data_IF_093388863512
#
_entry.id   IF_093388863512
#
_cell.length_a   1.000
_cell.length_b   1.000
_cell.length_c   1.000
_cell.angle_alpha   90.00
_cell.angle_beta   90.00
_cell.angle_gamma   90.00
#
_symmetry.space_group_name_H-M   'P 1'
#
loop_
_entity.id
_entity.type
_entity.pdbx_description
1 polymer ?
#
# COMPACT_ATOMS: atom_id res chain seq x y z
N UNK A 1 -2.64 -32.00 30.27
CA UNK A 1 -3.10 -30.66 30.96
C UNK A 1 -2.61 -29.66 30.42
N UNK A 2 -3.12 -29.12 29.42
CA UNK A 2 -2.86 -27.69 29.01
C UNK A 2 -2.39 -26.77 29.18
N UNK A 3 -0.87 -26.34 29.55
CA UNK A 3 -0.17 -25.40 30.48
C UNK A 3 -0.62 -23.95 30.19
N UNK A 4 -0.87 -22.85 30.78
CA UNK A 4 -0.88 -21.55 30.38
C UNK A 4 0.47 -21.02 29.90
N UNK A 5 0.56 -20.43 28.38
CA UNK A 5 2.20 -20.04 27.79
C UNK A 5 2.45 -18.74 28.57
N UNK A 6 1.29 -17.70 28.84
CA UNK A 6 1.60 -16.66 28.76
C UNK A 6 0.76 -15.96 30.35
N UNK A 7 1.51 -15.61 31.64
CA UNK A 7 1.05 -15.12 32.27
C UNK A 7 0.88 -13.61 32.51
N UNK A 8 -0.03 -13.14 32.01
CA UNK A 8 -0.32 -11.46 32.15
C UNK A 8 -0.16 -10.98 33.84
N UNK A 9 -1.67 -11.62 34.13
CA UNK A 9 -1.89 -11.45 35.89
C UNK A 9 -2.16 -12.72 36.34
N UNK A 10 -1.29 -13.48 37.27
CA UNK A 10 -0.99 -14.75 38.25
C UNK A 10 -2.37 -14.84 38.55
N UNK A 11 -3.11 -14.11 39.11
CA UNK A 11 -4.71 -14.16 39.97
C UNK A 11 -5.82 -14.30 39.09
N UNK A 12 -5.37 -13.82 37.62
CA UNK A 12 -6.21 -14.00 36.95
C UNK A 12 -7.33 -14.88 36.46
N UNK A 13 -8.89 -14.73 36.70
CA UNK A 13 -9.83 -15.79 36.27
C UNK A 13 -10.05 -16.13 34.62
N UNK A 14 -9.21 -15.30 33.64
CA UNK A 14 -9.86 -15.09 32.46
C UNK A 14 -8.26 -15.91 32.11
N UNK A 15 -8.88 -17.26 30.86
CA UNK A 15 -8.07 -17.64 30.26
C UNK A 15 -8.07 -17.41 28.53
N UNK A 16 -7.56 -17.10 28.16
CA UNK A 16 -7.84 -16.73 26.53
C UNK A 16 -7.14 -17.60 25.87
N UNK A 17 -7.56 -18.61 24.96
CA UNK A 17 -6.88 -19.40 24.31
C UNK A 17 -6.78 -19.27 22.82
N UNK A 18 -5.83 -18.37 22.35
CA UNK A 18 -5.55 -18.34 20.89
C UNK A 18 -5.18 -19.20 20.38
N UNK A 19 -5.79 -19.86 19.11
CA UNK A 19 -6.11 -21.00 18.21
C UNK A 19 -5.36 -20.33 16.89
N UNK A 20 -4.67 -20.70 15.98
CA UNK A 20 -4.25 -20.80 14.90
C UNK A 20 -3.46 -19.23 14.53
N UNK A 21 -2.79 -19.12 15.94
CA UNK A 21 -2.24 -18.17 16.23
C UNK A 21 -1.11 -17.42 14.78
N UNK A 22 -1.14 -15.88 14.47
CA UNK A 22 -0.29 -15.79 13.60
C UNK A 22 -0.52 -15.89 12.06
N UNK A 23 -2.34 -15.96 12.13
CA UNK A 23 -2.60 -16.44 10.27
C UNK A 23 -1.74 -15.03 10.23
N UNK A 24 -1.85 -14.83 8.49
CA UNK A 24 -1.15 -13.76 7.20
C UNK A 24 -2.58 -12.42 7.93
N UNK A 25 -2.26 -11.27 7.78
CA UNK A 25 -2.22 -10.49 7.85
C UNK A 25 -2.34 -9.50 7.00
N UNK A 26 -3.34 -8.74 6.71
CA UNK A 26 -3.57 -7.63 5.63
C UNK A 26 -3.18 -7.92 4.22
N UNK A 27 -3.38 -9.48 3.75
CA UNK A 27 -2.90 -9.92 2.77
C UNK A 27 -3.39 -9.39 1.58
N UNK A 28 -2.39 -8.92 -0.08
CA UNK A 28 -3.16 -8.55 -1.21
C UNK A 28 -4.48 -9.20 -1.50
N UNK A 29 -5.32 -8.69 -2.38
CA UNK A 29 -5.93 -9.78 -3.01
C UNK A 29 -5.16 -9.40 -4.79
N UNK A 30 -5.54 -10.87 -5.87
CA UNK A 30 -4.92 -10.87 -6.87
C UNK A 30 -5.07 -9.43 -7.76
N UNK A 31 -6.42 -8.64 -7.91
CA UNK A 31 -6.42 -7.47 -8.24
C UNK A 31 -5.40 -6.71 -7.90
N UNK A 32 -4.91 -6.47 -6.91
CA UNK A 32 -4.29 -5.20 -6.24
C UNK A 32 -2.35 -5.86 -6.30
N UNK A 33 -2.09 -7.27 -6.55
CA UNK A 33 -0.72 -7.76 -6.75
C UNK A 33 -0.73 -7.60 -8.17
N UNK A 34 -1.51 -7.94 -9.08
CA UNK A 34 -1.73 -7.28 -10.76
C UNK A 34 -1.49 -5.72 -11.07
N UNK A 35 -2.22 -4.77 -10.27
CA UNK A 35 -1.92 -3.30 -9.86
C UNK A 35 -0.18 -2.98 -9.40
N UNK A 36 -0.21 -3.31 -8.50
CA UNK A 36 1.62 -2.90 -8.00
C UNK A 36 2.47 -3.85 -8.91
N UNK A 37 2.21 -4.89 -9.41
CA UNK A 37 3.28 -5.48 -10.46
C UNK A 37 3.13 -4.55 -12.45
N UNK A 38 1.99 -3.72 -12.71
CA UNK A 38 1.97 -2.91 -13.37
C UNK A 38 2.51 -1.61 -13.28
N UNK A 39 3.21 -1.44 -12.39
CA UNK A 39 3.64 -0.36 -11.79
C UNK A 39 5.12 0.31 -12.23
N UNK A 40 5.40 0.84 -12.98
CA UNK A 40 6.89 1.36 -13.62
C UNK A 40 7.90 1.64 -12.09
N UNK A 41 8.78 0.74 -12.41
CA UNK A 41 9.87 0.54 -10.92
C UNK A 41 10.65 2.17 -11.14
N UNK A 42 10.25 2.49 -9.82
CA UNK A 42 11.04 4.30 -9.38
C UNK A 42 12.49 3.97 -9.81
N UNK A 43 12.95 4.24 -10.57
CA UNK A 43 14.51 4.85 -10.64
C UNK A 43 14.85 5.64 -9.98
N UNK A 44 15.66 5.12 -8.43
CA UNK A 44 16.13 5.98 -7.55
C UNK A 44 17.64 6.49 -8.03
N UNK A 45 17.46 7.70 -8.60
CA UNK A 45 18.55 8.88 -9.42
C UNK A 45 19.60 8.88 -8.22
N UNK A 46 20.85 8.35 -8.62
CA UNK A 46 21.95 8.37 -7.74
C UNK A 46 22.35 10.14 -7.56
N UNK A 47 22.10 10.44 -6.32
CA UNK A 47 22.69 11.78 -6.36
C UNK A 47 24.10 11.87 -6.44
N UNK A 48 24.45 13.39 -7.54
CA UNK A 48 25.66 13.06 -8.19
C UNK A 48 26.82 13.39 -7.08
N UNK A 49 28.22 12.61 -7.16
CA UNK A 49 28.90 12.23 -6.61
C UNK A 49 30.00 13.80 -6.67
N UNK A 50 30.70 14.27 -6.04
CA UNK A 50 31.10 15.54 -6.35
C UNK A 50 32.62 14.48 -7.10
N UNK A 51 33.17 15.25 -7.91
CA UNK A 51 34.32 14.45 -8.68
C UNK A 51 35.40 15.26 -7.64
N UNK A 52 36.59 14.44 -7.72
CA UNK A 52 38.06 15.38 -7.40
C UNK A 52 38.63 14.00 -7.96
N UNK A 53 39.46 14.91 -8.83
CA UNK A 53 40.36 13.54 -9.96
C UNK A 53 41.53 13.18 -9.64
N UNK A 54 42.20 12.41 -10.35
CA UNK A 54 43.39 12.58 -10.73
C UNK A 54 43.72 10.80 -11.30
N UNK A 55 43.39 10.62 -12.89
CA UNK A 55 44.11 10.01 -13.69
C UNK A 55 45.86 9.54 -13.63
N UNK A 56 46.61 9.02 -13.85
CA UNK A 56 46.37 8.26 -15.39
C UNK A 56 46.90 6.62 -15.02
N UNK A 57 46.24 5.64 -16.06
CA UNK A 57 46.77 4.41 -16.79
C UNK A 57 47.39 3.14 -16.00
N UNK A 58 46.96 2.00 -16.06
CA UNK A 58 47.50 1.10 -17.31
C UNK A 58 46.57 -0.14 -17.91
N UNK A 59 46.89 -0.86 -18.66
CA UNK A 59 45.99 -1.68 -19.38
C UNK A 59 46.65 -3.00 -19.47
N UNK A 60 46.11 -4.12 -19.99
CA UNK A 60 45.69 -5.68 -19.59
C UNK A 60 47.40 -6.48 -19.54
N UNK A 61 46.73 -8.13 -19.34
CA UNK A 61 46.34 -8.58 -20.57
C UNK A 61 45.95 -10.53 -19.68
N UNK A 62 45.05 -10.70 -20.62
CA UNK A 62 44.48 -12.11 -21.11
C UNK A 62 44.98 -13.27 -20.34
N UNK A 63 43.96 -14.23 -20.32
CA UNK A 63 43.50 -15.90 -20.76
C UNK A 63 44.26 -16.99 -20.14
N UNK A 64 43.22 -17.71 -20.09
CA UNK A 64 43.15 -18.91 -20.16
C UNK A 64 42.18 -20.04 -18.94
N UNK A 65 40.96 -20.51 -19.17
CA UNK A 65 40.37 -21.70 -19.93
C UNK A 65 41.24 -22.64 -19.42
N UNK A 66 40.35 -24.13 -19.29
CA UNK A 66 40.27 -25.60 -19.21
C UNK A 66 40.01 -25.78 -18.06
N UNK A 67 39.54 -26.95 -17.33
CA UNK A 67 38.77 -28.20 -17.83
C UNK A 67 38.17 -29.19 -16.94
N UNK A 68 36.70 -29.26 -17.21
CA UNK A 68 36.21 -31.07 -16.67
C UNK A 68 36.75 -31.78 -16.72
N UNK A 69 37.26 -32.97 -15.97
CA UNK A 69 35.80 -34.24 -16.37
C UNK A 69 35.29 -34.80 -14.99
N UNK A 70 34.23 -35.22 -15.39
CA UNK A 70 33.38 -36.38 -15.37
C UNK A 70 33.90 -37.93 -14.79
N UNK A 71 33.53 -38.28 -13.44
CA UNK A 71 32.26 -39.90 -14.24
C UNK A 71 32.33 -40.31 -12.75
N UNK A 72 30.99 -41.09 -12.65
CA UNK A 72 30.05 -42.00 -12.17
C UNK A 72 31.38 -43.09 -12.15
N UNK A 73 30.66 -44.25 -11.41
CA UNK A 73 29.41 -44.85 -10.90
C UNK A 73 29.54 -45.95 -10.04
N UNK A 74 28.44 -45.98 -9.31
CA UNK A 74 27.22 -47.49 -9.14
C UNK A 74 28.29 -48.50 -7.96
N UNK A 75 27.86 -48.62 -6.80
CA UNK A 75 27.35 -49.95 -6.36
C UNK A 75 26.48 -50.16 -5.18
N UNK A 76 25.38 -51.04 -6.13
CA UNK A 76 24.03 -51.88 -5.15
C UNK A 76 24.51 -52.60 -4.65
N UNK A 77 23.73 -52.98 -2.85
CA UNK A 77 23.61 -54.08 -1.77
C UNK A 77 22.30 -54.00 -1.76
N UNK A 78 22.11 -55.60 -1.79
CA UNK A 78 20.22 -55.99 -1.67
C UNK A 78 20.04 -55.91 -0.15
N UNK A 79 19.06 -56.20 0.10
CA UNK A 79 17.98 -56.31 1.40
C UNK A 79 18.22 -57.82 1.83
N UNK A 80 17.72 -57.67 2.99
CA UNK A 80 16.69 -58.89 3.08
C UNK A 80 15.29 -58.43 4.10
N UNK A 81 14.18 -58.90 3.26
CA UNK A 81 12.71 -58.92 4.06
C UNK A 81 12.46 -59.53 5.35
N UNK A 82 11.46 -58.61 5.92
CA UNK A 82 10.43 -59.31 7.12
C UNK A 82 10.33 -59.62 8.45
N UNK A 83 9.75 -59.59 9.11
CA UNK A 83 7.95 -59.15 8.69
C UNK A 83 7.01 -58.27 9.62
N UNK A 84 5.78 -58.24 8.42
CA UNK A 84 4.38 -57.30 9.12
C UNK A 84 4.41 -56.86 10.59
N UNK A 85 4.48 -56.17 11.22
CA UNK A 85 3.12 -56.13 12.44
C UNK A 85 2.21 -54.92 11.84
N UNK A 86 1.03 -55.02 12.35
CA UNK A 86 0.05 -54.14 12.09
C UNK A 86 0.18 -52.98 12.68
N UNK A 87 -0.21 -51.90 12.23
CA UNK A 87 -0.01 -50.72 12.45
C UNK A 87 -1.02 -50.35 14.01
N UNK A 88 -1.18 -50.33 14.99
CA UNK A 88 -1.77 -49.66 15.55
C UNK A 88 -2.08 -48.18 15.30
N UNK A 89 -3.34 -47.79 14.80
CA UNK A 89 -3.72 -46.17 14.89
C UNK A 89 -3.86 -45.69 16.14
N UNK A 90 -2.58 -45.48 16.59
CA UNK A 90 -2.41 -44.29 17.59
C UNK A 90 -2.51 -43.05 16.96
N UNK A 91 -4.55 -42.51 16.96
CA UNK A 91 -4.40 -41.03 16.42
C UNK A 91 -3.73 -40.11 17.44
N UNK A 92 -2.69 -39.55 16.42
CA UNK A 92 -1.78 -38.74 16.55
C UNK A 92 -2.66 -37.38 16.81
N UNK A 93 -2.55 -36.76 17.77
CA UNK A 93 -3.48 -35.33 18.04
C UNK A 93 -1.55 -34.63 17.42
N UNK A 94 -1.93 -33.95 16.19
CA UNK A 94 -1.22 -32.93 15.48
C UNK A 94 -1.54 -32.11 16.78
N UNK A 95 -0.64 -32.08 17.93
CA UNK A 95 -0.31 -30.31 18.89
C UNK A 95 -0.17 -29.11 17.94
N UNK A 96 -1.18 -28.45 17.71
CA UNK A 96 -1.53 -27.27 17.08
C UNK A 96 -0.50 -26.07 17.68
N UNK A 97 1.23 -26.30 16.97
CA UNK A 97 2.03 -25.65 17.30
C UNK A 97 1.68 -24.29 18.00
N UNK A 98 0.55 -23.54 17.02
CA UNK A 98 -0.15 -22.18 17.10
C UNK A 98 -1.17 -22.07 18.29
N UNK A 99 -1.11 -22.53 18.96
CA UNK A 99 -2.29 -22.98 20.17
C UNK A 99 -1.34 -22.15 21.62
N UNK A 100 -1.83 -20.51 21.69
CA UNK A 100 -1.79 -19.91 22.86
C UNK A 100 -2.50 -19.87 23.84
N UNK A 101 -2.43 -20.15 25.18
CA UNK A 101 -2.88 -19.92 26.27
C UNK A 101 -2.35 -19.17 27.19
N UNK A 102 -3.43 -17.47 27.39
CA UNK A 102 -2.82 -16.52 27.86
C UNK A 102 -3.99 -16.03 29.68
N UNK A 103 -3.30 -16.48 30.60
CA UNK A 103 -3.98 -15.64 31.69
C UNK A 103 -3.99 -14.33 32.18
N UNK A 104 -5.34 -13.83 32.18
CA UNK A 104 -5.75 -12.59 32.27
C UNK A 104 -6.71 -11.82 33.40
N UNK A 105 -6.42 -10.73 34.41
CA UNK A 105 -7.83 -10.61 34.71
C UNK A 105 -8.93 -10.02 33.99
N UNK A 106 -10.22 -10.46 34.57
CA UNK A 106 -11.53 -10.10 33.72
C UNK A 106 -11.92 -8.79 34.41
N UNK A 107 -11.42 -8.40 35.67
CA UNK A 107 -11.72 -6.77 36.02
C UNK A 107 -11.15 -5.82 34.72
N UNK A 108 -9.22 -6.02 34.84
CA UNK A 108 -9.03 -5.05 33.70
C UNK A 108 -9.92 -5.44 32.29
N UNK A 109 -10.04 -6.44 31.40
CA UNK A 109 -10.64 -6.46 30.49
C UNK A 109 -11.83 -5.85 30.43
N UNK A 110 -12.95 -6.00 31.81
CA UNK A 110 -14.01 -5.36 31.40
C UNK A 110 -14.00 -3.55 31.81
N UNK A 111 -13.10 -3.66 32.09
CA UNK A 111 -12.88 -2.08 32.86
C UNK A 111 -12.52 -0.99 31.27
N UNK A 112 -11.87 -1.91 30.38
CA UNK A 112 -10.82 -1.19 29.27
C UNK A 112 -11.39 -1.45 28.12
N UNK A 113 -12.44 -2.34 28.05
CA UNK A 113 -13.38 -2.33 26.88
C UNK A 113 -14.91 -3.09 26.88
N UNK A 114 -15.83 -2.82 26.59
CA UNK A 114 -17.26 -2.62 26.65
C UNK A 114 -17.30 -3.86 25.83
N UNK A 115 -16.80 -4.48 24.65
CA UNK A 115 -16.81 -5.52 24.24
C UNK A 115 -16.66 -6.70 25.46
N UNK A 116 -15.57 -6.80 26.46
CA UNK A 116 -15.13 -7.54 27.28
C UNK A 116 -16.15 -7.64 28.31
N UNK A 117 -16.90 -5.96 28.86
CA UNK A 117 -17.51 -6.36 30.12
C UNK A 117 -19.19 -6.83 29.15
N UNK A 118 -19.28 -6.98 28.16
CA UNK A 118 -20.78 -7.17 27.75
C UNK A 118 -20.06 -8.91 27.55
N UNK A 119 -19.39 -9.23 27.50
CA UNK A 119 -19.17 -10.48 27.19
C UNK A 119 -18.98 -11.17 28.59
N UNK A 120 -18.83 -10.53 29.69
CA UNK A 120 -18.39 -11.43 30.62
C UNK A 120 -19.50 -11.22 31.99
N UNK A 121 -20.52 -9.95 31.59
CA UNK A 121 -21.39 -9.73 32.51
C UNK A 121 -22.52 -9.38 32.36
N UNK A 122 -22.72 -10.26 31.01
CA UNK A 122 -24.46 -10.21 29.98
C UNK A 122 -24.84 -11.69 30.50
N UNK A 123 -25.89 -11.89 29.49
CA UNK A 123 -26.59 -12.72 29.41
C UNK A 123 -25.67 -14.28 28.84
N UNK A 124 -24.65 -13.76 28.24
CA UNK A 124 -23.65 -14.72 27.50
C UNK A 124 -23.34 -16.57 27.96
N UNK A 125 -23.39 -17.50 27.46
CA UNK A 125 -22.79 -18.66 27.97
C UNK A 125 -21.52 -18.46 28.79
N UNK A 126 -20.45 -17.67 28.32
CA UNK A 126 -19.57 -17.12 28.70
C UNK A 126 -19.70 -16.72 30.59
N UNK A 127 -20.20 -15.69 30.41
CA UNK A 127 -20.75 -14.69 31.55
C UNK A 127 -21.49 -15.25 32.86
N UNK A 128 -22.09 -16.74 32.18
CA UNK A 128 -23.10 -17.94 33.17
C UNK A 128 -21.80 -18.70 33.81
N UNK A 129 -20.69 -19.34 33.20
CA UNK A 129 -19.93 -19.82 33.32
C UNK A 129 -19.02 -19.25 34.18
N UNK A 130 -18.25 -17.99 33.70
CA UNK A 130 -17.77 -17.21 35.05
C UNK A 130 -18.27 -16.55 36.51
N UNK A 131 -19.53 -16.51 36.05
CA UNK A 131 -20.37 -16.08 37.71
C UNK A 131 -20.57 -17.15 38.49
N UNK A 132 -20.51 -18.89 37.71
CA UNK A 132 -20.82 -20.20 38.15
C UNK A 132 -19.32 -20.61 39.06
N UNK A 133 -18.50 -20.37 38.45
CA UNK A 133 -16.80 -21.41 38.47
C UNK A 133 -16.04 -20.08 38.83
N UNK A 134 -16.46 -19.03 38.89
CA UNK A 134 -15.33 -18.31 39.36
C UNK A 134 -13.81 -17.65 38.04
N UNK A 135 -14.06 -18.57 37.09
CA UNK A 135 -12.86 -18.66 35.86
C UNK A 135 -13.36 -19.07 34.60
N UNK A 136 -13.07 -18.50 33.82
CA UNK A 136 -13.30 -18.66 32.31
C UNK A 136 -12.42 -19.05 31.47
N UNK A 137 -12.38 -19.62 30.11
CA UNK A 137 -11.76 -20.02 29.40
C UNK A 137 -12.34 -19.15 28.15
N UNK A 138 -12.21 -18.07 27.23
CA UNK A 138 -12.25 -17.56 25.98
C UNK A 138 -11.51 -17.83 25.14
N UNK A 139 -12.01 -18.49 23.78
CA UNK A 139 -11.63 -18.43 22.92
C UNK A 139 -11.45 -17.88 21.85
N UNK A 140 -10.53 -17.53 21.58
CA UNK A 140 -10.06 -16.34 20.08
C UNK A 140 -8.91 -17.20 19.58
N UNK A 141 -8.93 -16.58 17.65
CA UNK A 141 -8.44 -17.14 16.42
C UNK A 141 -8.05 -16.39 15.52
N UNK A 142 -6.74 -16.57 15.54
CA UNK A 142 -6.06 -16.02 13.84
C UNK A 142 -4.81 -14.69 14.45
N UNK A 143 -5.38 -14.06 15.74
CA UNK A 143 -4.98 -13.07 16.21
C UNK A 143 -2.84 -13.30 15.53
N UNK A 144 -2.20 -12.31 15.56
CA UNK A 144 -1.29 -11.93 15.85
C UNK A 144 -0.90 -12.41 17.34
N UNK A 145 -0.06 -13.11 17.62
CA UNK A 145 0.30 -13.68 19.46
C UNK A 145 1.19 -12.24 20.04
N UNK A 146 2.06 -11.68 19.69
CA UNK A 146 3.22 -10.28 20.10
C UNK A 146 1.97 -9.14 19.96
N UNK A 147 1.35 -9.15 18.75
CA UNK A 147 0.43 -7.98 18.97
C UNK A 147 -0.80 -8.00 20.26
N UNK A 148 -1.21 -9.30 20.01
CA UNK A 148 -2.18 -9.27 21.19
C UNK A 148 -1.39 -8.96 22.70
N UNK A 149 -0.48 -9.70 22.95
CA UNK A 149 0.27 -9.37 24.34
C UNK A 149 0.37 -8.15 24.58
N UNK A 150 0.67 -7.54 23.13
CA UNK A 150 0.71 -6.26 24.01
C UNK A 150 -0.22 -5.12 24.27
N UNK A 151 -1.60 -5.70 23.36
CA UNK A 151 -2.25 -4.68 24.48
C UNK A 151 -3.28 -4.99 25.50
N UNK A 152 -2.68 -6.54 25.62
CA UNK A 152 -3.00 -7.14 26.74
C UNK A 152 -2.71 -6.23 28.40
N UNK A 153 -0.75 -6.16 27.83
CA UNK A 153 0.07 -5.58 28.60
C UNK A 153 -0.82 -4.44 28.94
N UNK A 154 -1.03 -3.61 27.55
CA UNK A 154 -1.30 -2.14 27.88
C UNK A 154 -2.48 -2.21 28.90
N UNK A 155 -3.52 -2.94 28.63
CA UNK A 155 -4.94 -2.78 29.37
C UNK A 155 -4.48 -3.06 31.32
N UNK A 156 -3.91 -4.18 31.21
CA UNK A 156 -3.08 -4.42 32.79
C UNK A 156 -2.04 -3.38 33.45
N UNK A 157 -1.63 -2.43 32.39
CA UNK A 157 -1.03 -1.34 33.02
C UNK A 157 0.68 -1.68 33.15
N UNK A 158 1.06 -2.90 32.44
CA UNK A 158 2.63 -3.30 32.41
C UNK A 158 3.18 -2.82 31.42
N UNK A 159 3.67 -1.63 31.55
CA UNK A 159 4.15 -0.71 30.47
C UNK A 159 5.25 -0.85 30.08
N UNK A 160 6.08 -1.42 31.02
CA UNK A 160 7.23 -1.95 31.46
C UNK A 160 7.79 -3.17 30.00
N UNK A 161 6.75 -3.66 29.88
CA UNK A 161 6.83 -5.12 28.63
C UNK A 161 6.54 -4.61 27.18
N UNK A 162 6.06 -3.38 27.12
CA UNK A 162 5.52 -2.77 25.92
C UNK A 162 6.77 -1.81 25.43
N UNK A 163 6.50 -2.37 23.64
CA UNK A 163 7.90 -2.04 23.11
C UNK A 163 7.31 -0.68 22.88
N UNK A 164 8.26 0.29 22.88
CA UNK A 164 8.57 1.96 22.77
C UNK A 164 8.44 2.16 20.97
N UNK A 165 9.19 1.03 20.05
CA UNK A 165 9.13 0.91 19.04
C UNK A 165 8.61 -0.16 18.07
N UNK A 166 7.62 0.16 17.15
CA UNK A 166 6.90 -0.95 16.40
C UNK A 166 7.24 -0.71 15.13
N UNK A 167 7.17 -1.75 14.66
CA UNK A 167 7.22 -1.95 12.82
C UNK A 167 5.50 -1.12 12.43
N UNK A 168 5.14 -0.23 11.31
CA UNK A 168 3.76 -0.05 10.76
C UNK A 168 3.25 -1.15 10.57
N UNK A 169 3.59 -2.48 10.17
CA UNK A 169 2.94 -3.69 10.41
C UNK A 169 2.20 -3.84 11.91
N UNK A 170 3.26 -4.48 12.89
CA UNK A 170 2.98 -4.46 13.96
C UNK A 170 1.97 -3.18 15.16
N UNK A 171 1.99 -1.99 14.46
CA UNK A 171 1.20 -1.02 14.82
C UNK A 171 -0.22 -1.29 14.32
N UNK A 172 -0.34 -1.71 13.16
CA UNK A 172 -1.94 -1.77 12.29
C UNK A 172 -2.65 -3.19 12.72
N UNK A 173 -1.28 -4.38 13.40
CA UNK A 173 -2.22 -5.08 13.96
C UNK A 173 -2.66 -4.94 15.27
N UNK A 174 -1.94 -4.09 16.30
CA UNK A 174 -2.18 -4.07 17.47
C UNK A 174 -3.50 -2.89 17.09
N UNK A 175 -3.71 -2.41 16.63
CA UNK A 175 -4.51 -0.94 16.19
C UNK A 175 -5.90 -2.01 15.95
N UNK A 176 -5.34 -2.59 14.98
CA UNK A 176 -6.79 -3.37 14.31
C UNK A 176 -7.63 -4.44 15.52
N UNK A 177 -7.13 -5.13 16.74
CA UNK A 177 -6.82 -5.35 18.04
C UNK A 177 -7.88 -4.81 18.58
N UNK A 178 -7.16 -3.68 18.53
CA UNK A 178 -7.55 -2.30 19.98
C UNK A 178 -9.01 -2.00 19.50
N UNK A 179 -9.40 -1.56 17.99
CA UNK A 179 -10.87 -1.32 17.41
C UNK A 179 -11.38 -2.57 17.13
N UNK A 180 -11.29 -3.70 17.39
CA UNK A 180 -12.03 -5.17 17.30
C UNK A 180 -12.70 -4.78 18.80
N UNK A 181 -11.76 -4.79 19.47
CA UNK A 181 -12.44 -5.47 21.58
C UNK A 181 -12.71 -4.13 21.79
N UNK A 182 -12.93 -2.55 21.09
CA UNK A 182 -13.47 -1.47 21.59
C UNK A 182 -12.63 -0.98 22.77
N UNK A 183 -10.84 -1.09 23.08
CA UNK A 183 -10.55 -0.15 23.81
C UNK A 183 -9.01 0.18 23.43
N UNK A 184 -9.84 1.15 22.93
CA UNK A 184 -8.99 2.17 22.00
C UNK A 184 -8.16 3.31 23.22
N UNK A 185 -8.72 3.84 24.21
CA UNK A 185 -8.46 3.94 25.15
C UNK A 185 -6.70 3.53 26.10
N UNK A 186 -6.88 2.22 25.84
CA UNK A 186 -5.77 1.56 26.55
C UNK A 186 -4.65 1.81 25.97
N UNK A 187 -4.56 1.90 24.45
CA UNK A 187 -3.16 2.16 23.54
C UNK A 187 -3.04 3.80 23.58
N UNK A 188 -3.83 4.46 23.81
CA UNK A 188 -3.81 6.23 23.56
C UNK A 188 -2.69 6.68 23.84
N UNK A 189 -2.25 6.21 24.63
CA UNK A 189 -1.05 7.06 25.87
C UNK A 189 -0.02 6.55 24.79
N UNK A 190 0.11 5.47 24.15
CA UNK A 190 1.14 4.77 23.20
C UNK A 190 1.16 5.48 22.04
N UNK A 191 0.08 6.39 21.37
CA UNK A 191 0.13 6.79 20.07
C UNK A 191 1.25 7.59 19.33
N UNK A 192 1.36 8.94 20.28
CA UNK A 192 2.38 10.13 20.17
C UNK A 192 3.80 9.12 20.20
N UNK A 193 3.95 7.71 20.88
CA UNK A 193 5.47 7.17 21.53
C UNK A 193 5.78 6.79 20.37
N UNK A 194 4.97 5.47 19.74
CA UNK A 194 4.79 4.92 18.50
C UNK A 194 5.33 5.47 16.97
N UNK A 195 3.85 6.51 16.98
CA UNK A 195 4.01 7.76 15.86
C UNK A 195 5.37 7.95 15.64
N UNK A 196 5.75 9.09 16.91
CA UNK A 196 7.67 9.24 16.51
C UNK A 196 8.58 8.39 16.27
N UNK A 197 8.31 7.01 16.91
CA UNK A 197 9.48 5.80 16.79
C UNK A 197 9.01 5.42 15.34
N UNK A 198 8.00 5.70 14.47
CA UNK A 198 8.57 4.69 13.21
C UNK A 198 9.10 5.29 12.22
N UNK A 199 10.39 4.88 11.74
CA UNK A 199 11.47 4.77 10.54
C UNK A 199 11.09 4.51 9.54
N UNK A 200 9.83 3.84 9.03
CA UNK A 200 9.16 3.68 8.02
C UNK A 200 8.33 5.16 7.38
N UNK A 201 8.66 5.42 6.18
CA UNK A 201 8.29 6.11 5.58
C UNK A 201 6.45 6.00 4.84
N UNK A 202 5.84 7.23 4.84
CA UNK A 202 4.52 6.77 3.97
C UNK A 202 4.93 6.42 2.23
N UNK A 203 4.77 5.09 1.76
CA UNK A 203 5.09 4.94 0.47
C UNK A 203 4.58 6.06 -0.60
N UNK A 204 5.52 6.07 -2.04
CA UNK A 204 4.78 6.87 -2.89
C UNK A 204 4.28 5.62 -3.81
N UNK A 205 3.96 4.56 -3.54
CA UNK A 205 3.79 3.63 -4.56
C UNK A 205 2.09 3.01 -3.91
N UNK A 206 1.77 2.51 -4.99
CA UNK A 206 0.53 1.71 -4.44
C UNK A 206 0.81 0.10 -4.24
N UNK A 207 0.69 0.30 -2.92
CA UNK A 207 1.67 -0.95 -1.45
C UNK A 207 0.33 -1.99 -0.54
N UNK A 208 0.87 -2.77 -0.70
CA UNK A 208 0.31 -3.17 0.88
C UNK A 208 0.32 -2.17 2.36
N UNK A 209 1.96 -1.55 2.01
CA UNK A 209 2.05 -0.81 3.08
C UNK A 209 1.09 0.27 3.68
N UNK A 210 0.99 0.91 2.13
CA UNK A 210 0.20 2.81 1.94
C UNK A 210 -1.12 1.94 2.39
N UNK A 211 -2.08 0.98 2.34
CA UNK A 211 -2.82 0.60 3.24
C UNK A 211 -2.93 0.21 4.90
N UNK A 212 -1.59 0.08 5.01
CA UNK A 212 -1.20 -0.51 6.40
C UNK A 212 -1.14 1.01 7.09
N UNK A 213 -0.58 2.23 6.26
CA UNK A 213 -0.52 3.48 6.64
C UNK A 213 -1.77 4.28 6.46
N UNK A 214 -2.36 3.62 5.64
CA UNK A 214 -3.96 4.69 5.68
C UNK A 214 -5.12 4.35 7.01
N UNK A 215 -4.93 3.01 6.93
CA UNK A 215 -5.50 2.51 8.37
C UNK A 215 -5.33 2.99 9.70
N UNK A 216 -3.67 3.32 9.75
CA UNK A 216 -3.13 4.01 10.97
C UNK A 216 -3.66 5.75 10.84
N UNK A 217 -3.25 6.14 10.20
CA UNK A 217 -3.42 7.05 10.22
C UNK A 217 -5.03 7.94 10.17
N UNK A 218 -6.30 7.03 9.69
CA UNK A 218 -7.20 7.00 9.92
C UNK A 218 -7.65 6.72 11.52
N UNK A 219 -7.17 5.80 11.91
CA UNK A 219 -7.15 4.95 13.28
C UNK A 219 -6.67 6.29 14.33
N UNK A 220 -5.71 6.73 14.40
CA UNK A 220 -4.85 7.62 15.48
C UNK A 220 -5.58 9.25 14.73
N UNK A 221 -5.90 9.44 13.98
CA UNK A 221 -6.47 10.41 13.11
C UNK A 221 -5.56 11.75 13.34
N UNK A 222 -4.64 11.06 12.19
CA UNK A 222 -3.10 12.06 12.08
C UNK A 222 -3.49 12.68 10.73
N UNK A 223 -3.98 13.89 10.46
CA UNK A 223 -4.15 14.64 9.28
C UNK A 223 -3.11 14.82 8.03
N UNK A 224 -2.22 14.68 8.44
CA UNK A 224 -0.99 14.88 7.42
C UNK A 224 -0.61 13.90 7.01
N UNK A 225 -0.44 12.56 7.51
CA UNK A 225 -0.66 11.21 6.96
C UNK A 225 -1.35 10.69 6.36
N UNK A 226 -2.86 10.67 6.65
CA UNK A 226 -3.98 10.32 6.09
C UNK A 226 -4.26 11.03 4.99
N UNK A 227 -3.68 12.53 4.43
CA UNK A 227 -3.38 13.18 3.38
C UNK A 227 -2.61 12.61 2.27
N UNK A 228 -1.85 12.41 2.87
CA UNK A 228 -0.49 11.87 2.23
C UNK A 228 -1.18 10.21 1.34
N UNK A 229 -1.48 9.47 2.19
CA UNK A 229 -1.26 8.02 1.68
C UNK A 229 -2.77 7.89 1.12
N UNK A 230 -4.21 8.62 1.23
CA UNK A 230 -4.75 8.60 0.43
C UNK A 230 -4.51 9.46 -1.02
N UNK A 231 -4.01 10.68 -1.22
CA UNK A 231 -3.25 11.26 -2.15
C UNK A 231 -2.62 9.89 -2.85
N UNK A 232 -1.42 9.28 -2.72
CA UNK A 232 -1.04 8.44 -2.82
C UNK A 232 -1.53 7.09 -3.49
N UNK A 233 -2.37 7.02 -2.91
CA UNK A 233 -3.94 5.58 -3.18
C UNK A 233 -4.34 5.68 -4.48
N UNK A 234 -4.62 7.47 -4.48
CA UNK A 234 -6.10 7.78 -5.88
C UNK A 234 -5.37 8.20 -7.05
N UNK A 235 -3.45 8.46 -6.92
CA UNK A 235 -2.77 9.09 -8.01
C UNK A 235 -2.04 8.08 -8.78
N UNK A 236 -1.80 6.44 -7.94
CA UNK A 236 -1.20 5.85 -8.79
C UNK A 236 -2.15 4.18 -8.74
N UNK A 237 -3.32 4.04 -7.81
CA UNK A 237 -4.49 3.55 -8.47
C UNK A 237 -4.78 2.97 -9.76
N UNK A 238 -4.78 1.85 -10.65
CA UNK A 238 -4.81 1.79 -12.04
C UNK A 238 -5.87 1.44 -12.22
N UNK A 239 -7.32 1.06 -10.94
CA UNK A 239 -8.03 0.65 -11.29
C UNK A 239 -9.23 1.23 -10.25
N UNK A 240 -10.29 0.38 -9.53
CA UNK A 240 -11.03 0.70 -8.93
C UNK A 240 -10.43 0.86 -7.28
N UNK A 241 -10.12 1.66 -6.54
CA UNK A 241 -9.95 1.46 -5.16
C UNK A 241 -10.74 0.37 -4.01
N UNK A 242 -10.12 -0.83 -4.03
CA UNK A 242 -10.86 -1.96 -2.85
C UNK A 242 -10.26 -1.46 -1.39
N UNK A 243 -10.72 -2.41 -0.79
CA UNK A 243 -10.38 -2.28 0.57
C UNK A 243 -9.41 -3.98 1.11
N UNK A 244 -8.81 -4.35 -0.36
CA UNK A 244 -7.98 -5.38 -0.59
C UNK A 244 -7.18 -6.13 0.68
N UNK A 245 -6.47 -5.86 1.22
CA UNK A 245 -5.74 -5.88 2.80
C UNK A 245 -6.99 -6.34 3.98
N UNK A 246 -8.10 -6.55 3.47
CA UNK A 246 -9.02 -6.63 4.85
C UNK A 246 -9.49 -5.62 6.05
N UNK A 247 -8.56 -4.48 6.09
CA UNK A 247 -8.50 -3.86 7.00
C UNK A 247 -9.78 -3.11 7.35
N UNK A 248 -10.09 -2.78 8.58
CA UNK A 248 -11.70 -1.88 9.20
C UNK A 248 -11.56 -0.60 8.30
N UNK A 249 -10.79 -0.29 7.16
CA UNK A 249 -11.18 1.16 6.44
C UNK A 249 -12.30 1.40 6.22
N UNK A 250 -13.18 2.65 7.01
CA UNK A 250 -14.64 2.74 6.73
C UNK A 250 -14.76 2.81 5.07
N UNK A 251 -16.05 2.32 4.53
CA UNK A 251 -16.33 2.34 3.36
C UNK A 251 -16.36 3.91 2.55
N UNK A 252 -17.56 4.49 3.78
CA UNK A 252 -16.63 6.25 2.85
C UNK A 252 -15.85 6.81 2.58
N UNK A 253 -14.62 6.30 3.31
CA UNK A 253 -12.87 6.63 2.92
C UNK A 253 -13.12 6.14 1.39
N UNK A 254 -13.17 4.80 1.46
CA UNK A 254 -13.02 4.21 0.05
C UNK A 254 -13.39 4.62 -0.84
N UNK A 255 -14.55 5.32 -0.42
CA UNK A 255 -16.00 5.92 -1.43
C UNK A 255 -15.21 7.26 -1.85
N UNK A 256 -15.00 7.88 -1.13
CA UNK A 256 -14.60 9.33 -1.07
C UNK A 256 -13.38 8.85 -2.02
N UNK A 257 -12.64 8.12 -1.73
CA UNK A 257 -11.49 7.91 -2.98
C UNK A 257 -11.41 7.54 -4.53
N UNK A 258 -12.34 7.02 -4.39
CA UNK A 258 -12.40 6.35 -5.57
C UNK A 258 -13.72 7.75 -6.79
N UNK A 259 -14.50 8.15 -5.93
CA UNK A 259 -14.86 9.99 -6.30
C UNK A 259 -14.11 10.51 -7.00
N UNK A 260 -12.82 11.16 -6.04
CA UNK A 260 -12.27 12.29 -6.35
C UNK A 260 -11.63 11.51 -6.93
N UNK A 261 -10.56 10.07 -7.23
CA UNK A 261 -10.17 9.41 -8.34
C UNK A 261 -10.50 10.28 -9.94
N UNK A 262 -12.05 9.55 -9.77
CA UNK A 262 -12.55 9.19 -10.67
C UNK A 262 -13.01 11.03 -11.18
N UNK A 263 -13.08 12.21 -10.57
CA UNK A 263 -12.86 13.23 -11.13
C UNK A 263 -12.14 14.11 -11.54
N UNK A 264 -10.95 13.68 -10.75
CA UNK A 264 -9.23 13.64 -10.93
C UNK A 264 -9.51 13.68 -12.74
N UNK A 265 -9.36 12.55 -13.27
CA UNK A 265 -9.31 11.93 -14.21
C UNK A 265 -9.76 12.07 -15.50
N UNK A 266 -11.32 12.16 -14.84
CA UNK A 266 -12.26 12.76 -15.94
C UNK A 266 -11.79 14.18 -16.35
N UNK A 267 -11.63 15.41 -15.60
CA UNK A 267 -11.12 16.41 -15.73
C UNK A 267 -9.70 16.65 -16.29
N UNK A 268 -8.64 15.92 -16.43
CA UNK A 268 -7.19 15.94 -16.68
C UNK A 268 -7.92 15.41 -18.54
N UNK A 269 -8.93 14.48 -18.94
CA UNK A 269 -9.02 13.66 -19.62
C UNK A 269 -9.84 15.25 -20.79
N UNK A 270 -10.98 15.78 -19.86
CA UNK A 270 -11.36 16.58 -20.27
C UNK A 270 -10.73 18.13 -20.80
N UNK A 271 -9.65 18.35 -19.92
CA UNK A 271 -8.86 19.55 -20.63
C UNK A 271 -8.25 19.20 -22.07
N UNK A 272 -7.77 17.82 -21.94
CA UNK A 272 -7.07 17.63 -23.68
C UNK A 272 -8.15 17.18 -24.77
N UNK A 273 -9.61 17.49 -24.38
CA UNK A 273 -10.36 17.24 -25.34
C UNK A 273 -10.97 18.77 -25.79
N UNK A 274 -10.79 19.30 -24.70
CA UNK A 274 -11.14 20.51 -24.99
C UNK A 274 -10.21 21.61 -25.80
N UNK A 275 -9.00 21.56 -25.23
CA UNK A 275 -7.96 22.23 -25.94
C UNK A 275 -7.84 22.08 -27.41
N UNK A 276 -8.10 20.20 -27.79
CA UNK A 276 -8.35 19.87 -28.97
C UNK A 276 -9.20 20.77 -29.94
N UNK A 277 -10.77 20.66 -29.17
CA UNK A 277 -11.60 21.40 -29.91
C UNK A 277 -11.49 22.39 -30.00
N UNK A 278 -10.63 23.45 -28.82
CA UNK A 278 -10.50 24.74 -29.25
C UNK A 278 -8.84 24.92 -30.26
N UNK A 279 -8.24 24.01 -30.27
CA UNK A 279 -7.49 24.27 -31.58
C UNK A 279 -7.86 24.02 -32.97
N UNK A 280 -8.95 23.19 -33.00
CA UNK A 280 -9.68 22.54 -34.17
C UNK A 280 -10.97 24.19 -35.10
N UNK A 281 -11.55 24.68 -33.59
CA UNK A 281 -12.42 25.67 -33.63
C UNK A 281 -11.37 27.12 -34.38
N UNK A 282 -10.36 27.01 -33.93
CA UNK A 282 -9.13 28.25 -33.93
C UNK A 282 -9.64 29.54 -33.01
N UNK A 283 -9.85 29.39 -31.67
CA UNK A 283 -10.03 29.66 -30.66
C UNK A 283 -8.72 29.84 -30.16
N UNK A 284 -7.98 28.72 -29.99
CA UNK A 284 -6.63 28.81 -29.44
C UNK A 284 -5.90 28.52 -30.87
N UNK A 285 -4.36 28.81 -30.79
CA UNK A 285 -3.66 29.41 -31.52
C UNK A 285 -3.21 30.73 -31.95
N UNK A 286 -2.23 31.42 -33.02
CA UNK A 286 -2.01 32.56 -33.32
C UNK A 286 -2.71 32.81 -34.57
N UNK A 287 -2.54 31.58 -35.44
CA UNK A 287 -3.82 31.48 -36.39
C UNK A 287 -3.68 30.34 -37.22
N UNK A 288 -4.49 30.15 -38.24
CA UNK A 288 -4.45 28.96 -38.84
C UNK A 288 -3.73 27.79 -38.82
N UNK A 289 -2.42 28.55 -39.31
CA UNK A 289 -1.48 27.18 -39.81
C UNK A 289 -1.06 27.00 -38.01
N UNK A 290 -0.81 27.24 -37.08
CA UNK A 290 -0.43 27.35 -35.66
C UNK A 290 -1.49 26.52 -35.01
N UNK A 291 -2.87 26.61 -34.89
CA UNK A 291 -3.99 26.17 -34.94
C UNK A 291 -4.19 24.42 -35.64
N UNK A 292 -3.66 24.53 -36.70
CA UNK A 292 -3.95 23.69 -37.69
C UNK A 292 -2.77 22.09 -37.43
N UNK A 293 -1.86 22.64 -37.30
CA UNK A 293 -0.13 21.78 -36.81
C UNK A 293 -0.74 21.50 -35.10
N UNK A 294 -1.22 22.45 -34.39
CA UNK A 294 -0.88 21.94 -33.03
C UNK A 294 -1.89 21.03 -32.83
N UNK A 295 -3.33 20.80 -33.63
CA UNK A 295 -4.81 20.34 -33.46
C UNK A 295 -4.01 18.75 -33.72
N UNK A 296 -3.36 18.80 -35.09
CA UNK A 296 -2.77 17.44 -35.14
C UNK A 296 -1.88 16.45 -34.71
N UNK A 297 -0.84 17.41 -34.08
CA UNK A 297 -0.06 17.28 -33.09
C UNK A 297 -0.61 16.17 -31.81
N UNK A 298 -1.30 17.21 -31.05
CA UNK A 298 -2.53 16.63 -29.79
C UNK A 298 -3.22 15.77 -30.25
N UNK A 299 -3.51 15.28 -31.35
CA UNK A 299 -4.66 14.41 -32.16
C UNK A 299 -3.90 13.07 -32.35
N UNK A 300 -2.58 13.32 -32.46
CA UNK A 300 -1.41 12.17 -32.40
C UNK A 300 -1.39 11.45 -31.27
N UNK A 301 -0.78 12.35 -30.62
CA UNK A 301 -0.06 12.24 -28.83
C UNK A 301 -1.19 11.36 -27.99
N UNK A 302 -2.58 11.99 -28.23
CA UNK A 302 -3.39 11.25 -27.44
C UNK A 302 -4.73 10.42 -28.16
N UNK A 303 -4.14 9.99 -29.27
CA UNK A 303 -4.07 8.69 -30.08
C UNK A 303 -3.12 7.30 -29.63
N UNK A 304 -1.92 7.74 -29.43
CA UNK A 304 -0.78 6.99 -29.27
C UNK A 304 -0.95 6.37 -27.59
N UNK A 305 -1.71 7.28 -26.95
CA UNK A 305 -2.09 6.79 -25.37
C UNK A 305 -3.60 6.46 -24.81
N UNK A 306 -4.30 5.82 -26.05
CA UNK A 306 -5.12 5.26 -25.77
C UNK A 306 -6.79 6.34 -25.69
N UNK A 307 -6.24 7.48 -25.89
CA UNK A 307 -7.20 8.88 -25.71
C UNK A 307 -8.24 8.90 -26.89
N UNK A 308 -8.08 8.38 -28.15
CA UNK A 308 -8.53 8.37 -29.08
C UNK A 308 -8.52 7.41 -29.82
N UNK A 309 -9.64 6.90 -30.55
CA UNK A 309 -10.94 7.59 -30.98
C UNK A 309 -12.03 7.66 -29.97
N UNK A 310 -12.08 6.54 -29.46
CA UNK A 310 -13.14 6.86 -28.07
C UNK A 310 -12.76 7.52 -26.88
N UNK A 311 -13.13 8.60 -25.98
CA UNK A 311 -12.92 8.77 -24.79
C UNK A 311 -13.14 7.78 -23.84
N UNK A 312 -11.89 7.74 -22.84
CA UNK A 312 -12.07 6.55 -21.92
C UNK A 312 -13.23 7.38 -20.67
N UNK A 313 -13.90 6.13 -19.78
CA UNK A 313 -15.45 6.11 -19.40
C UNK A 313 -15.12 5.84 -17.95
N UNK A 314 -15.69 6.72 -17.07
CA UNK A 314 -15.52 5.95 -15.82
C UNK A 314 -15.69 4.32 -15.63
N UNK A 315 -15.17 3.39 -15.04
CA UNK A 315 -14.56 3.79 -13.60
C UNK A 315 -12.96 3.97 -13.88
N UNK A 316 -12.92 4.02 -15.46
CA UNK A 316 -11.48 4.07 -16.10
C UNK A 316 -10.07 3.08 -15.62
N UNK A 317 -10.86 2.04 -16.05
CA UNK A 317 -9.97 1.17 -16.01
C UNK A 317 -8.89 0.86 -16.36
N UNK A 318 -7.28 0.47 -15.97
CA UNK A 318 -6.39 0.79 -16.56
C UNK A 318 -5.70 2.07 -16.50
N UNK A 319 -6.47 2.90 -15.68
CA UNK A 319 -5.76 4.47 -16.34
C UNK A 319 -5.38 5.01 -14.78
N UNK A 320 -4.32 5.55 -14.31
CA UNK A 320 -3.71 5.42 -13.80
C UNK A 320 -2.95 7.01 -13.74
N UNK A 321 -3.53 7.97 -12.96
CA UNK A 321 -3.96 9.43 -12.81
C UNK A 321 -2.19 10.03 -13.11
N UNK A 322 -1.22 9.86 -11.90
CA UNK A 322 -0.03 9.96 -11.97
C UNK A 322 0.59 9.20 -13.38
N UNK A 323 0.47 8.38 -13.89
CA UNK A 323 0.91 7.58 -15.75
C UNK A 323 0.45 8.78 -16.68
N UNK A 324 -0.90 9.00 -16.35
CA UNK A 324 -1.50 9.90 -17.38
C UNK A 324 -0.87 11.23 -17.71
N UNK A 325 -0.73 12.16 -16.35
CA UNK A 325 -0.17 13.39 -15.89
C UNK A 325 0.88 13.32 -16.65
N UNK A 326 2.14 12.30 -16.30
CA UNK A 326 2.91 12.23 -16.71
C UNK A 326 3.10 12.09 -18.59
N UNK A 327 2.81 11.45 -19.30
CA UNK A 327 2.16 11.08 -20.45
C UNK A 327 1.72 12.16 -20.90
N UNK A 328 1.25 13.14 -20.74
CA UNK A 328 0.81 14.39 -20.98
C UNK A 328 1.74 15.06 -20.95
N UNK A 329 2.65 15.20 -19.89
CA UNK A 329 3.70 16.25 -19.45
C UNK A 329 4.95 15.94 -20.60
N UNK A 330 4.68 14.55 -21.59
CA UNK A 330 5.86 14.32 -22.39
C UNK A 330 5.68 14.83 -23.68
N UNK A 331 4.25 14.77 -23.83
CA UNK A 331 3.92 15.57 -24.97
C UNK A 331 5.05 16.12 -25.85
N UNK A 332 5.57 15.32 -27.06
CA UNK A 332 6.36 15.94 -28.09
C UNK A 332 5.69 17.20 -28.75
N UNK A 333 6.02 18.65 -28.69
CA UNK A 333 5.56 19.84 -29.05
C UNK A 333 5.87 20.22 -30.28
N UNK A 334 5.27 20.33 -31.87
CA UNK A 334 6.11 20.02 -32.74
C UNK A 334 6.57 21.84 -32.99
N UNK A 335 7.02 21.52 -34.10
CA UNK A 335 9.14 22.85 -34.83
C UNK A 335 8.65 22.96 -35.97
N UNK A 336 8.21 24.03 -36.61
CA UNK A 336 7.60 24.62 -38.08
C UNK A 336 8.14 25.94 -37.71
N UNK A 337 8.31 25.99 -39.22
CA UNK A 337 8.73 27.97 -39.45
C UNK A 337 7.67 28.51 -40.17
N UNK A 338 7.21 29.80 -39.43
CA UNK A 338 6.35 30.70 -40.19
C UNK A 338 6.64 30.76 -41.51
N UNK A 339 5.32 31.70 -42.26
CA UNK A 339 5.49 31.51 -43.73
C UNK A 339 6.66 32.25 -44.39
N UNK A 340 7.69 32.14 -45.63
CA UNK A 340 8.38 33.33 -46.24
C UNK A 340 8.37 34.87 -45.97
N UNK A 341 8.58 35.40 -45.17
CA UNK A 341 7.99 36.96 -45.85
C UNK A 341 9.56 37.28 -47.04
N UNK A 342 8.63 37.12 -48.21
CA UNK A 342 9.32 37.05 -49.87
C UNK A 342 10.46 38.55 -49.85
N UNK A 343 10.52 39.29 -48.54
CA UNK A 343 11.32 40.34 -49.06
C UNK A 343 12.80 40.31 -48.14
N UNK A 344 13.95 40.12 -48.72
CA UNK A 344 15.33 40.42 -48.27
C UNK A 344 15.59 39.22 -47.79
N UNK A 345 17.10 39.19 -48.44
CA UNK A 345 17.77 37.84 -48.17
C UNK A 345 18.50 37.89 -46.85
N UNK A 346 18.76 36.59 -46.34
CA UNK A 346 19.48 36.18 -45.31
C UNK A 346 18.91 36.54 -44.02
N UNK A 347 17.84 36.58 -43.27
CA UNK A 347 17.30 36.37 -42.41
C UNK A 347 17.51 34.93 -41.84
N UNK A 348 18.29 34.40 -40.54
CA UNK A 348 17.64 33.26 -40.14
C UNK A 348 16.39 32.35 -39.74
N UNK A 349 15.95 31.43 -40.20
CA UNK A 349 14.86 30.49 -40.27
C UNK A 349 14.54 30.62 -38.64
N UNK A 350 13.55 31.46 -38.15
CA UNK A 350 13.09 31.10 -36.72
C UNK A 350 12.10 30.29 -36.51
N UNK A 351 12.11 29.25 -35.48
CA UNK A 351 11.01 28.57 -35.35
C UNK A 351 9.74 29.11 -34.87
N UNK A 352 8.59 29.06 -35.29
CA UNK A 352 7.40 29.35 -34.66
C UNK A 352 7.02 29.35 -33.54
N UNK A 353 7.08 30.65 -32.66
CA UNK A 353 6.63 30.66 -30.95
C UNK A 353 5.65 31.53 -30.53
N UNK A 354 4.59 30.86 -29.69
CA UNK A 354 3.55 31.68 -29.74
C UNK A 354 3.10 30.28 -27.99
N UNK A 355 2.37 31.15 -26.71
CA UNK A 355 1.95 30.55 -25.95
C UNK A 355 1.69 29.35 -26.64
N UNK A 356 0.37 28.65 -27.62
CA UNK A 356 -0.13 27.93 -28.10
C UNK A 356 0.55 26.84 -28.87
N UNK A 357 2.08 27.44 -29.02
CA UNK A 357 2.79 26.57 -30.06
C UNK A 357 3.48 25.52 -29.20
N UNK A 358 3.59 25.05 -27.95
CA UNK A 358 4.26 24.05 -27.06
C UNK A 358 3.14 23.57 -26.11
N UNK A 359 3.11 22.14 -25.24
CA UNK A 359 2.46 21.43 -25.07
C UNK A 359 3.02 21.75 -23.70
N UNK A 360 4.19 22.26 -23.46
CA UNK A 360 4.68 22.53 -22.11
C UNK A 360 3.49 23.96 -21.50
N UNK A 361 3.45 24.68 -22.56
CA UNK A 361 2.51 25.94 -22.01
C UNK A 361 1.22 25.41 -22.24
N UNK A 362 0.30 24.75 -22.65
CA UNK A 362 -0.94 24.00 -22.75
C UNK A 362 -0.72 23.53 -21.16
N UNK A 363 -0.35 22.43 -20.87
CA UNK A 363 -0.73 21.21 -20.07
C UNK A 363 0.76 21.65 -18.87
N UNK A 364 1.73 22.76 -18.84
CA UNK A 364 2.72 22.45 -17.33
C UNK A 364 2.11 22.96 -16.40
N UNK A 365 1.01 23.19 -15.99
CA UNK A 365 0.36 23.37 -14.62
C UNK A 365 -0.51 22.49 -14.26
N UNK A 366 -0.42 21.53 -14.95
CA UNK A 366 -0.90 20.53 -14.59
C UNK A 366 -0.27 19.01 -12.90
N UNK A 367 -1.36 19.35 -12.16
CA UNK A 367 -0.98 18.72 -10.62
C UNK A 367 -0.40 17.27 -10.97
N UNK A 368 0.73 16.84 -10.66
CA UNK A 368 1.09 15.59 -10.75
C UNK A 368 0.82 14.42 -9.71
N UNK A 369 -0.07 14.95 -8.95
CA UNK A 369 -0.70 13.40 -8.17
C UNK A 369 -1.86 14.89 -7.61
N UNK A 370 -2.95 13.70 -7.39
CA UNK A 370 -4.62 14.25 -6.95
C UNK A 370 -3.92 14.50 -5.41
N UNK A 371 -5.06 15.41 -4.77
CA UNK A 371 -4.81 16.33 -3.32
C UNK A 371 -5.56 15.41 -3.17
N UNK A 372 -4.79 14.77 -1.46
CA UNK A 372 -5.50 13.90 -0.38
C UNK A 372 -6.78 14.41 -0.05
N UNK A 373 -7.09 13.71 0.51
CA UNK A 373 -8.70 13.40 1.46
C UNK A 373 -8.25 14.50 3.04
N UNK A 374 -8.92 15.63 2.89
CA UNK A 374 -9.14 15.81 4.40
C UNK A 374 -9.98 15.10 5.60
N UNK A 375 -9.36 15.07 6.39
CA UNK A 375 -9.85 13.73 7.73
C UNK A 375 -11.06 14.41 8.58
N UNK A 376 -10.99 16.00 8.72
CA UNK A 376 -11.87 16.56 9.08
C UNK A 376 -13.73 16.79 8.40
N UNK A 377 -13.24 16.32 7.04
CA UNK A 377 -14.46 16.43 6.24
C UNK A 377 -15.10 15.12 6.05
N UNK A 378 -14.52 14.01 6.21
CA UNK A 378 -15.48 12.72 6.36
C UNK A 378 -15.88 12.33 7.73
#
# INVERSE_FOLDING_TARGET
MDRVTHIIDPDGEVVIILRNANTPFAELDEDMVASIASQPAEVSTPEPAEENGLAPAEQPPEQQAEQQPEEEPEEQLQQPEQPAEDPIEIGGETEDETCFRIRVSAKHLMLASPYFKKLLTGRWRESVAYQHKGSIELPEEGWDINAFLILLRAIHSQHYRIPRTLTVEMLAKGTVLADYYKCEEAISVWTTIWINALEEEIPSTYSRDLFLWLWISWYFKLPKQFKQATSTAMSRSDNWIKNGPGLPIPAKVINAMNDRREEAINNLIQVLHDTREALLSGTRGCGFECSSIMYGALSKEMRSNDLLPSRPAAPFANLNYASLVQKVSSFSSPQWYGPYSSYSGHRPRYCHSCSDSSFTYLFGELNHAIEGLDLDKL
#
